data_IF_069040283141
#
_entry.id   IF_069040283141
#
_cell.length_a   1.000
_cell.length_b   1.000
_cell.length_c   1.000
_cell.angle_alpha   90.00
_cell.angle_beta   90.00
_cell.angle_gamma   90.00
#
_symmetry.space_group_name_H-M   'P 1'
#
loop_
_entity.id
_entity.type
_entity.pdbx_description
1 polymer ?
#
# COMPACT_ATOMS: atom_id res chain seq x y z
N UNK A 1 -36.25 -25.82 27.58
CA UNK A 1 -35.31 -25.07 28.55
C UNK A 1 -34.11 -25.10 28.10
N UNK A 2 -33.57 -24.01 27.08
CA UNK A 2 -31.96 -24.82 26.26
C UNK A 2 -30.83 -24.23 27.12
N UNK A 3 -30.80 -25.47 27.05
CA UNK A 3 -29.03 -25.27 28.67
C UNK A 3 -27.70 -25.56 27.39
N UNK A 4 -27.37 -24.22 26.64
CA UNK A 4 -26.07 -24.28 25.74
C UNK A 4 -25.35 -24.36 26.71
N UNK A 5 -24.49 -25.62 26.26
CA UNK A 5 -23.19 -25.84 27.21
C UNK A 5 -22.04 -24.88 26.15
N UNK A 6 -21.88 -24.16 26.70
CA UNK A 6 -21.08 -22.71 26.41
C UNK A 6 -19.69 -23.32 25.15
N UNK A 7 -19.21 -24.94 26.13
CA UNK A 7 -18.05 -25.62 25.58
C UNK A 7 -17.79 -26.19 24.38
N UNK A 8 -19.35 -26.84 23.96
CA UNK A 8 -19.44 -27.09 22.28
C UNK A 8 -19.34 -26.06 21.31
N UNK A 9 -19.87 -24.72 21.12
CA UNK A 9 -19.43 -23.90 20.51
C UNK A 9 -17.96 -23.65 19.91
N UNK A 10 -17.49 -23.46 20.12
CA UNK A 10 -15.78 -23.09 20.71
C UNK A 10 -14.70 -24.12 20.23
N UNK A 11 -14.62 -25.38 20.10
CA UNK A 11 -13.74 -25.79 19.52
C UNK A 11 -13.06 -26.51 18.00
N UNK A 12 -14.44 -26.43 16.69
CA UNK A 12 -14.17 -26.31 15.59
C UNK A 12 -14.44 -25.64 14.58
N UNK A 13 -14.56 -24.35 14.69
CA UNK A 13 -15.14 -23.08 14.00
C UNK A 13 -15.85 -24.06 12.66
N UNK A 14 -16.27 -24.43 12.55
CA UNK A 14 -17.85 -25.19 11.92
C UNK A 14 -19.02 -25.10 12.68
N UNK A 15 -19.26 -23.68 13.13
CA UNK A 15 -20.91 -23.72 13.73
C UNK A 15 -21.58 -24.45 12.89
N UNK A 16 -22.14 -25.67 13.78
CA UNK A 16 -23.31 -26.33 13.59
C UNK A 16 -23.77 -26.19 15.05
N UNK A 17 -24.95 -25.60 15.37
CA UNK A 17 -26.00 -25.70 16.12
C UNK A 17 -26.73 -26.53 16.13
N UNK A 18 -26.61 -27.92 17.21
CA UNK A 18 -27.70 -29.04 17.10
C UNK A 18 -28.94 -28.54 17.46
N UNK A 19 -29.88 -28.50 17.31
CA UNK A 19 -31.40 -28.23 17.48
C UNK A 19 -32.20 -29.54 17.61
N UNK A 20 -32.34 -29.92 18.56
CA UNK A 20 -32.99 -31.47 19.48
C UNK A 20 -34.41 -31.07 19.49
N UNK A 21 -34.82 -31.53 18.28
CA UNK A 21 -36.38 -31.48 18.96
C UNK A 21 -36.59 -33.25 20.02
N UNK A 22 -37.00 -32.78 20.69
CA UNK A 22 -37.36 -33.96 21.66
C UNK A 22 -38.44 -34.46 21.21
N UNK A 23 -39.16 -34.74 20.43
CA UNK A 23 -40.27 -36.25 20.29
C UNK A 23 -39.72 -37.54 19.28
N UNK A 24 -39.34 -38.13 20.20
CA UNK A 24 -39.34 -39.71 20.13
C UNK A 24 -38.46 -40.47 18.52
N UNK A 25 -37.45 -40.95 19.03
CA UNK A 25 -36.74 -42.40 18.24
C UNK A 25 -36.26 -41.83 17.23
N UNK A 26 -35.72 -41.31 16.52
CA UNK A 26 -34.74 -40.26 15.46
C UNK A 26 -34.51 -39.06 15.20
N UNK A 27 -33.50 -38.74 15.76
CA UNK A 27 -32.98 -37.29 16.16
C UNK A 27 -32.41 -37.55 14.71
N UNK A 28 -32.81 -36.32 13.82
CA UNK A 28 -32.36 -36.07 12.26
C UNK A 28 -31.60 -34.88 13.07
N UNK A 29 -29.86 -34.73 12.88
CA UNK A 29 -29.25 -33.42 13.03
C UNK A 29 -28.77 -33.12 11.98
N UNK A 30 -30.26 -32.07 11.63
CA UNK A 30 -29.34 -31.44 10.34
C UNK A 30 -29.04 -29.62 10.61
N UNK A 31 -27.55 -30.08 10.36
CA UNK A 31 -26.49 -28.97 10.64
C UNK A 31 -26.63 -28.25 9.75
N UNK A 32 -27.02 -26.82 10.07
CA UNK A 32 -27.20 -25.43 9.49
C UNK A 32 -25.96 -24.49 10.16
N UNK A 33 -25.22 -24.05 8.94
CA UNK A 33 -24.52 -22.32 8.95
C UNK A 33 -24.88 -21.62 10.17
N UNK A 34 -24.16 -21.13 11.09
CA UNK A 34 -24.87 -20.31 12.15
C UNK A 34 -25.47 -19.30 11.84
N UNK A 35 -25.14 -18.69 10.67
CA UNK A 35 -25.65 -17.55 9.84
C UNK A 35 -27.22 -17.82 9.33
N UNK A 36 -27.53 -19.25 8.97
CA UNK A 36 -28.80 -19.37 8.44
C UNK A 36 -29.34 -19.47 10.15
N UNK A 37 -28.93 -20.17 10.88
CA UNK A 37 -29.63 -20.17 12.11
C UNK A 37 -30.19 -18.73 13.05
N UNK A 38 -28.93 -18.03 13.17
CA UNK A 38 -29.18 -16.65 13.67
C UNK A 38 -30.32 -15.89 12.76
N UNK A 39 -30.21 -16.45 11.47
CA UNK A 39 -31.26 -15.41 10.56
C UNK A 39 -32.95 -16.11 10.67
N UNK A 40 -32.94 -16.29 11.74
CA UNK A 40 -33.88 -17.44 12.48
C UNK A 40 -34.62 -15.96 13.22
N UNK A 41 -33.81 -15.68 14.26
CA UNK A 41 -34.44 -14.50 15.65
C UNK A 41 -32.85 -13.94 15.14
N UNK A 42 -33.00 -12.63 14.56
CA UNK A 42 -32.41 -11.17 14.43
C UNK A 42 -32.11 -10.43 16.07
N UNK A 43 -32.68 -10.43 17.00
CA UNK A 43 -32.44 -10.56 18.03
C UNK A 43 -30.79 -11.12 18.63
N UNK A 44 -30.54 -12.61 18.46
CA UNK A 44 -29.76 -13.36 18.96
C UNK A 44 -28.57 -12.66 18.18
N UNK A 45 -28.51 -12.23 16.83
CA UNK A 45 -27.19 -11.64 16.44
C UNK A 45 -27.10 -10.83 17.50
N UNK A 46 -27.61 -9.67 18.00
CA UNK A 46 -27.29 -8.79 18.40
C UNK A 46 -26.73 -8.70 19.60
N UNK A 47 -27.42 -9.67 20.33
CA UNK A 47 -27.23 -10.43 21.63
C UNK A 47 -25.90 -10.51 21.61
N UNK A 48 -25.25 -11.33 20.57
CA UNK A 48 -24.15 -12.33 20.04
C UNK A 48 -22.95 -11.03 19.90
N UNK A 49 -23.06 -10.16 19.55
CA UNK A 49 -22.21 -8.94 19.44
C UNK A 49 -22.02 -8.16 20.56
N UNK A 50 -23.11 -7.64 21.41
CA UNK A 50 -22.97 -7.22 22.72
C UNK A 50 -22.23 -7.90 23.70
N UNK A 51 -21.93 -8.89 23.59
CA UNK A 51 -21.01 -9.62 24.25
C UNK A 51 -19.11 -9.14 23.86
N UNK A 52 -19.16 -8.04 22.78
CA UNK A 52 -17.86 -7.65 22.68
C UNK A 52 -17.46 -6.49 24.03
N UNK A 53 -18.55 -6.07 24.60
CA UNK A 53 -18.16 -5.39 26.46
C UNK A 53 -17.78 -6.47 27.49
N UNK A 54 -17.81 -7.52 27.15
CA UNK A 54 -17.43 -8.07 28.26
C UNK A 54 -16.50 -8.30 28.55
N UNK A 55 -15.60 -7.48 29.42
CA UNK A 55 -13.99 -7.21 29.52
C UNK A 55 -13.22 -8.16 30.21
N UNK A 56 -14.40 -8.98 31.08
CA UNK A 56 -14.08 -10.14 32.43
C UNK A 56 -13.76 -11.42 31.69
N UNK A 57 -13.60 -11.64 30.37
CA UNK A 57 -13.42 -13.01 30.05
C UNK A 57 -13.28 -12.72 28.36
N UNK A 58 -11.50 -12.33 27.88
CA UNK A 58 -11.37 -11.63 26.99
C UNK A 58 -11.60 -13.16 25.76
N UNK A 59 -11.99 -14.49 26.16
CA UNK A 59 -12.09 -15.59 25.06
C UNK A 59 -13.64 -14.95 24.53
N UNK A 60 -14.44 -14.41 25.33
CA UNK A 60 -15.56 -14.41 24.76
C UNK A 60 -16.00 -13.10 24.13
N UNK A 61 -15.21 -12.00 24.12
CA UNK A 61 -14.92 -11.21 23.44
C UNK A 61 -14.69 -11.04 21.87
N UNK A 62 -13.14 -12.60 21.94
CA UNK A 62 -12.42 -12.88 20.82
C UNK A 62 -13.55 -13.79 20.06
N UNK A 63 -14.34 -14.31 20.84
CA UNK A 63 -15.78 -15.15 20.05
C UNK A 63 -16.73 -14.18 19.52
N UNK A 64 -17.24 -13.07 20.08
CA UNK A 64 -17.90 -12.07 19.31
C UNK A 64 -17.79 -11.03 18.30
N UNK A 65 -16.16 -10.85 18.51
CA UNK A 65 -15.45 -10.23 17.06
C UNK A 65 -15.02 -11.58 16.15
N UNK A 66 -15.14 -12.57 16.07
CA UNK A 66 -14.93 -13.31 15.18
C UNK A 66 -16.19 -13.89 14.32
N UNK A 67 -17.65 -13.89 15.68
CA UNK A 67 -18.48 -14.20 14.95
C UNK A 67 -19.02 -13.15 14.17
N UNK A 68 -18.82 -11.77 14.23
CA UNK A 68 -19.17 -10.22 13.41
C UNK A 68 -18.21 -10.90 11.91
N UNK A 69 -16.81 -10.88 12.11
CA UNK A 69 -16.32 -11.16 10.85
C UNK A 69 -17.15 -12.05 9.96
N UNK A 70 -17.55 -13.08 10.52
CA UNK A 70 -18.48 -14.67 9.97
C UNK A 70 -19.08 -13.64 8.97
N UNK A 71 -19.92 -13.33 9.95
CA UNK A 71 -21.55 -12.44 9.50
C UNK A 71 -21.28 -11.63 8.34
N UNK A 72 -20.39 -10.75 8.41
CA UNK A 72 -19.92 -9.44 7.75
C UNK A 72 -19.53 -10.08 6.34
N UNK A 73 -18.83 -11.43 6.09
CA UNK A 73 -18.44 -11.61 4.97
C UNK A 73 -19.83 -12.55 4.13
N UNK A 74 -20.77 -13.29 5.31
CA UNK A 74 -21.76 -14.27 4.39
C UNK A 74 -23.27 -13.21 4.33
N UNK A 75 -23.43 -12.03 5.61
CA UNK A 75 -24.67 -11.85 5.42
C UNK A 75 -24.51 -10.22 4.71
N UNK A 76 -25.01 -9.81 2.92
CA UNK A 76 -24.84 -8.54 2.30
C UNK A 76 -25.93 -7.18 3.58
N UNK A 77 -26.92 -7.75 3.91
CA UNK A 77 -27.86 -7.02 4.38
C UNK A 77 -27.53 -6.53 6.01
N UNK A 78 -26.22 -6.82 6.93
CA UNK A 78 -26.20 -7.18 8.36
C UNK A 78 -25.95 -5.64 8.42
N UNK A 79 -25.39 -4.49 7.85
CA UNK A 79 -25.31 -3.15 8.31
C UNK A 79 -27.01 -2.54 8.57
N UNK A 80 -28.04 -3.05 7.52
CA UNK A 80 -29.53 -2.48 7.29
C UNK A 80 -29.99 -3.24 8.83
N UNK A 81 -29.58 -4.62 8.98
CA UNK A 81 -30.52 -5.02 9.82
C UNK A 81 -30.01 -5.02 11.17
N UNK A 82 -28.86 -3.55 11.47
CA UNK A 82 -28.07 -3.79 13.03
C UNK A 82 -29.28 -2.35 13.01
N UNK A 83 -29.17 -1.29 12.06
CA UNK A 83 -30.15 -0.16 11.91
C UNK A 83 -31.39 -0.48 12.21
N UNK A 84 -32.31 -1.38 11.60
CA UNK A 84 -33.35 -1.87 12.28
C UNK A 84 -33.53 -2.42 13.57
N UNK A 85 -32.84 -2.91 14.20
CA UNK A 85 -32.59 -3.39 15.41
C UNK A 85 -32.67 -2.48 16.21
N UNK A 86 -32.15 -1.35 15.97
CA UNK A 86 -31.64 0.05 16.85
C UNK A 86 -30.46 -0.57 17.36
N UNK A 87 -29.52 -1.54 17.15
CA UNK A 87 -28.32 -1.70 17.82
C UNK A 87 -26.89 -0.67 17.53
N UNK A 88 -26.85 -0.32 16.22
CA UNK A 88 -26.21 -0.07 15.57
C UNK A 88 -25.01 1.11 16.66
N UNK A 89 -25.61 1.91 17.70
CA UNK A 89 -24.93 2.66 18.02
C UNK A 89 -24.32 2.26 18.91
N UNK A 90 -24.99 1.23 19.83
CA UNK A 90 -24.31 0.62 21.10
C UNK A 90 -23.03 -0.14 20.39
N UNK A 91 -23.05 -1.03 19.35
CA UNK A 91 -22.32 -1.48 18.82
C UNK A 91 -20.94 -1.19 18.09
N UNK A 92 -21.23 0.25 17.69
CA UNK A 92 -20.40 1.15 17.35
C UNK A 92 -19.06 1.62 18.43
N UNK A 93 -19.78 2.01 19.99
CA UNK A 93 -19.29 2.72 21.14
C UNK A 93 -18.67 1.53 21.46
N UNK A 94 -19.22 -0.30 21.84
CA UNK A 94 -18.86 -0.97 22.50
C UNK A 94 -17.27 -1.56 21.34
N UNK A 95 -17.57 -1.60 19.99
CA UNK A 95 -15.88 -2.24 19.88
C UNK A 95 -15.07 -1.16 19.68
N UNK A 96 -15.53 0.32 20.09
CA UNK A 96 -14.54 1.26 20.47
C UNK A 96 -13.83 1.43 21.74
N UNK A 97 -14.83 0.65 22.75
CA UNK A 97 -14.34 0.69 23.88
C UNK A 97 -13.41 -0.47 24.27
N UNK A 98 -13.29 -1.60 23.91
CA UNK A 98 -12.75 -2.28 23.49
C UNK A 98 -11.63 -2.60 22.74
N UNK A 99 -11.45 -1.78 21.44
CA UNK A 99 -10.41 -1.16 20.83
C UNK A 99 -8.94 -0.42 22.21
N UNK A 100 -9.75 0.87 22.51
CA UNK A 100 -9.37 1.45 22.82
C UNK A 100 -8.65 0.66 24.39
N UNK A 101 -9.33 0.27 25.15
CA UNK A 101 -8.78 -1.28 26.13
C UNK A 101 -7.56 -1.78 25.87
N UNK A 102 -7.24 -2.53 24.65
CA UNK A 102 -6.65 -3.14 24.33
C UNK A 102 -5.21 -2.18 23.84
N UNK A 103 -5.26 -0.79 23.57
CA UNK A 103 -4.45 -0.18 23.33
C UNK A 103 -3.66 0.10 24.70
N UNK A 104 -4.40 -0.13 25.48
CA UNK A 104 -3.96 0.75 27.14
C UNK A 104 -3.37 -0.09 27.71
N UNK A 105 -3.65 -1.66 27.48
CA UNK A 105 -3.08 -2.89 28.43
C UNK A 105 -1.71 -2.45 27.92
N UNK A 106 -1.11 -2.22 26.81
CA UNK A 106 0.94 -2.13 26.48
C UNK A 106 0.91 -4.03 27.21
N UNK A 107 0.73 -4.86 26.32
CA UNK A 107 0.76 -6.35 26.26
C UNK A 107 1.36 -6.30 24.77
N UNK A 108 2.67 -7.13 24.74
CA UNK A 108 3.12 -7.34 23.22
C UNK A 108 2.04 -8.71 22.96
N UNK A 109 1.86 -8.71 21.23
CA UNK A 109 1.64 -9.40 20.55
C UNK A 109 2.03 -10.89 20.33
N UNK A 110 1.86 -11.62 20.87
CA UNK A 110 2.41 -13.03 20.49
C UNK A 110 1.67 -13.37 19.53
N UNK A 111 0.23 -13.50 19.21
CA UNK A 111 -0.53 -14.75 18.31
C UNK A 111 -1.81 -13.38 18.06
N UNK A 112 -1.40 -13.14 16.37
CA UNK A 112 -2.58 -11.84 16.10
C UNK A 112 -3.84 -12.84 16.42
N UNK A 113 -4.37 -13.86 15.80
CA UNK A 113 -5.17 -14.79 16.26
C UNK A 113 -6.09 -14.64 17.42
N UNK A 114 -5.15 -14.41 18.71
CA UNK A 114 -5.95 -14.23 19.74
C UNK A 114 -5.83 -13.01 20.25
N UNK A 115 -6.00 -12.00 19.68
CA UNK A 115 -5.63 -10.62 19.79
C UNK A 115 -6.90 -10.03 19.60
N UNK A 116 -7.86 -8.94 20.36
CA UNK A 116 -9.10 -8.45 19.85
C UNK A 116 -8.53 -7.51 19.57
N UNK A 117 -7.77 -6.13 19.57
CA UNK A 117 -7.44 -5.03 18.68
C UNK A 117 -6.90 -5.62 17.16
N UNK A 118 -5.99 -6.82 17.53
CA UNK A 118 -5.75 -6.97 15.57
C UNK A 118 -7.10 -7.20 15.14
N UNK A 119 -8.41 -8.32 15.72
CA UNK A 119 -8.92 -8.41 15.07
C UNK A 119 -10.10 -7.57 14.42
N UNK A 120 -10.24 -6.95 15.34
CA UNK A 120 -11.16 -5.72 15.06
C UNK A 120 -10.33 -4.98 14.19
N UNK A 121 -9.26 -4.58 14.26
CA UNK A 121 -8.42 -3.41 12.91
C UNK A 121 -8.45 -4.60 11.92
N UNK A 122 -8.53 -5.94 11.19
CA UNK A 122 -8.35 -6.83 10.53
C UNK A 122 -9.72 -7.08 10.21
N UNK A 123 -10.85 -6.88 10.47
CA UNK A 123 -12.60 -6.61 11.04
C UNK A 123 -12.46 -5.57 9.70
N UNK A 124 -12.26 -4.38 10.09
CA UNK A 124 -12.50 -3.31 9.24
C UNK A 124 -11.54 -3.20 8.29
N UNK A 125 -10.24 -4.09 8.08
CA UNK A 125 -9.61 -3.99 7.06
C UNK A 125 -10.30 -4.87 5.88
N UNK A 126 -10.84 -6.07 6.34
CA UNK A 126 -11.58 -7.38 5.16
C UNK A 126 -12.63 -6.67 5.18
N UNK A 127 -13.37 -5.73 5.24
CA UNK A 127 -14.94 -5.02 5.38
C UNK A 127 -14.58 -4.06 4.20
N UNK A 128 -12.99 -3.21 4.36
CA UNK A 128 -13.64 -1.94 3.88
C UNK A 128 -13.89 -1.75 1.79
N UNK A 129 -13.47 -2.85 1.36
CA UNK A 129 -13.46 -3.16 -0.46
C UNK A 129 -15.08 -4.03 -0.27
N UNK A 130 -15.93 -4.12 0.59
CA UNK A 130 -17.20 -4.98 0.22
C UNK A 130 -18.25 -3.77 0.23
N UNK A 131 -18.92 -4.40 -0.83
CA UNK A 131 -20.34 -3.50 -0.99
C UNK A 131 -21.03 -3.00 0.36
N UNK A 132 -21.14 -1.48 0.02
CA UNK A 132 -21.51 -0.56 0.82
C UNK A 132 -23.38 -0.47 0.96
N UNK A 133 -23.28 -0.48 2.58
CA UNK A 133 -23.06 -0.34 3.66
C UNK A 133 -22.36 -1.51 3.78
N UNK A 134 -20.82 -1.50 4.32
CA UNK A 134 -20.77 -2.56 5.16
C UNK A 134 -19.81 -2.46 6.81
N UNK A 135 -19.68 -3.62 7.51
CA UNK A 135 -19.32 -3.14 9.01
C UNK A 135 -18.57 -2.21 9.30
N UNK A 136 -17.25 -1.94 8.23
CA UNK A 136 -16.50 -0.98 8.37
C UNK A 136 -17.23 0.78 8.08
N UNK A 137 -18.01 0.57 7.56
CA UNK A 137 -18.76 1.97 7.21
C UNK A 137 -19.81 2.10 8.75
N UNK A 138 -19.99 1.23 9.24
CA UNK A 138 -20.69 1.33 10.36
C UNK A 138 -20.00 1.69 11.38
N UNK A 139 -18.45 1.36 11.90
CA UNK A 139 -18.07 1.01 13.07
C UNK A 139 -16.83 1.92 13.25
N UNK A 140 -16.36 2.89 11.76
CA UNK A 140 -15.81 3.78 11.68
C UNK A 140 -16.75 5.44 11.71
N UNK A 141 -17.81 5.29 11.81
CA UNK A 141 -19.19 6.26 11.86
C UNK A 141 -18.85 6.63 10.39
N UNK A 142 -19.48 6.04 9.15
CA UNK A 142 -19.45 6.58 8.11
C UNK A 142 -21.19 6.50 8.13
N UNK A 143 -21.60 7.65 6.86
CA UNK A 143 -23.07 7.46 6.79
C UNK A 143 -23.72 6.42 6.04
N UNK A 144 -24.46 5.58 6.38
CA UNK A 144 -24.48 4.47 5.96
C UNK A 144 -26.33 4.53 5.75
N UNK A 145 -27.01 5.66 6.32
CA UNK A 145 -28.46 5.56 6.04
C UNK A 145 -28.62 6.56 4.61
N UNK A 146 -27.42 7.39 4.22
CA UNK A 146 -27.77 8.25 3.09
C UNK A 146 -26.42 7.51 1.96
N UNK A 147 -25.28 7.96 2.14
CA UNK A 147 -24.16 7.41 1.00
C UNK A 147 -22.93 7.64 1.71
N UNK A 148 -22.34 6.75 2.00
CA UNK A 148 -20.83 6.35 2.64
C UNK A 148 -19.71 7.84 1.63
N UNK A 149 -19.63 8.07 0.26
CA UNK A 149 -19.36 8.90 -0.49
C UNK A 149 -19.46 10.42 -0.02
N UNK A 150 -20.47 10.71 0.53
CA UNK A 150 -20.95 11.98 1.10
C UNK A 150 -20.96 12.41 2.63
N UNK A 151 -20.01 11.31 3.30
CA UNK A 151 -19.51 11.32 4.90
C UNK A 151 -18.74 12.41 5.17
N UNK A 152 -19.22 13.22 6.44
CA UNK A 152 -18.30 14.08 6.66
C UNK A 152 -18.02 13.75 8.13
N UNK A 153 -16.65 13.16 8.17
CA UNK A 153 -16.63 12.41 9.27
C UNK A 153 -16.07 13.54 10.06
N UNK A 154 -17.04 12.67 11.61
CA UNK A 154 -16.77 13.56 12.93
C UNK A 154 -16.10 12.98 13.70
N UNK A 155 -15.08 12.43 14.38
CA UNK A 155 -14.56 11.44 15.06
C UNK A 155 -14.30 12.55 16.71
N UNK A 156 -14.49 13.93 16.63
CA UNK A 156 -13.91 14.24 18.09
C UNK A 156 -15.77 14.91 18.62
N UNK A 157 -16.92 14.30 17.64
CA UNK A 157 -18.09 14.49 18.40
C UNK A 157 -18.82 12.93 18.58
N UNK A 158 -18.37 12.13 17.70
CA UNK A 158 -18.61 10.44 17.82
C UNK A 158 -18.28 9.46 18.42
N UNK A 159 -18.00 9.23 19.67
CA UNK A 159 -16.65 8.18 19.98
C UNK A 159 -17.72 6.79 19.08
N UNK A 160 -16.43 6.13 18.19
CA UNK A 160 -15.88 5.46 17.48
C UNK A 160 -14.76 4.91 17.21
N UNK A 161 -14.67 3.38 16.54
CA UNK A 161 -13.29 3.19 16.55
C UNK A 161 -12.35 3.86 15.94
N UNK A 162 -12.76 4.85 14.72
CA UNK A 162 -11.85 5.91 13.84
C UNK A 162 -11.47 6.91 14.89
N UNK A 163 -12.51 7.20 16.11
CA UNK A 163 -12.13 7.97 16.87
C UNK A 163 -11.02 7.82 17.86
N UNK A 164 -10.44 6.61 18.29
CA UNK A 164 -10.11 5.54 19.29
C UNK A 164 -8.81 5.51 18.39
N UNK A 165 -8.91 5.05 16.93
CA UNK A 165 -7.73 4.86 16.02
C UNK A 165 -7.23 6.23 16.13
N UNK A 166 -7.36 7.30 15.80
CA UNK A 166 -7.19 8.29 15.60
C UNK A 166 -6.34 9.01 17.13
N UNK A 167 -7.27 8.96 18.01
CA UNK A 167 -6.51 9.36 19.64
C UNK A 167 -5.05 8.81 19.88
N UNK A 168 -5.27 7.45 19.47
CA UNK A 168 -4.16 6.28 19.82
C UNK A 168 -2.58 6.01 18.55
N UNK A 169 -2.74 7.13 17.04
CA UNK A 169 -2.21 7.53 16.40
C UNK A 169 -1.34 8.39 16.83
N UNK A 170 -2.17 9.70 17.32
CA UNK A 170 -1.81 11.02 17.78
C UNK A 170 -0.91 11.12 18.75
N UNK A 171 -1.16 9.80 20.00
CA UNK A 171 -0.04 9.90 20.95
C UNK A 171 0.87 8.85 20.63
N UNK A 172 0.85 7.91 20.02
CA UNK A 172 1.92 7.11 20.11
C UNK A 172 2.51 6.27 21.16
N UNK A 173 1.66 6.11 22.28
CA UNK A 173 2.41 5.56 23.38
C UNK A 173 2.62 4.37 23.28
N UNK A 174 4.09 4.07 23.56
CA UNK A 174 4.95 3.03 23.74
C UNK A 174 5.05 2.04 22.37
N UNK A 175 5.47 2.83 21.63
CA UNK A 175 5.47 2.12 20.01
C UNK A 175 5.89 0.39 19.77
N UNK A 176 7.21 0.52 20.43
CA UNK A 176 7.78 -0.24 21.01
C UNK A 176 6.69 -1.65 20.99
N UNK A 177 6.06 -1.53 21.82
CA UNK A 177 4.89 -2.47 22.16
C UNK A 177 3.71 -2.81 21.39
N UNK A 178 3.25 -1.98 21.05
CA UNK A 178 2.02 -1.91 19.95
C UNK A 178 2.56 -1.62 18.51
N UNK A 179 3.29 -1.89 17.99
CA UNK A 179 3.55 -1.60 16.84
C UNK A 179 2.74 -2.23 16.04
N UNK A 180 2.55 -3.72 16.14
CA UNK A 180 1.62 -4.49 15.03
C UNK A 180 0.02 -3.77 15.42
N UNK A 181 -0.19 -3.07 16.79
CA UNK A 181 -1.87 -2.44 16.58
C UNK A 181 -1.70 -0.79 15.32
N UNK A 182 -0.24 -0.49 15.99
CA UNK A 182 -0.21 0.91 15.14
C UNK A 182 -0.21 0.71 13.66
N UNK A 183 0.74 -0.55 13.44
CA UNK A 183 1.15 -0.69 11.52
C UNK A 183 -0.88 -1.03 11.06
N UNK A 184 -1.42 -2.11 11.32
CA UNK A 184 -2.39 -2.28 11.39
C UNK A 184 -3.64 -0.97 11.00
N UNK A 185 -3.72 -0.11 12.07
CA UNK A 185 -3.97 1.46 12.04
C UNK A 185 -3.85 2.14 10.64
N UNK A 186 -2.17 2.35 10.52
CA UNK A 186 -1.96 2.69 9.39
C UNK A 186 -2.77 2.10 8.39
N UNK A 187 -2.39 0.71 7.89
CA UNK A 187 -2.56 0.06 7.34
C UNK A 187 -3.84 0.43 7.08
N UNK A 188 -5.00 0.93 7.85
CA UNK A 188 -6.24 0.97 7.83
C UNK A 188 -6.79 2.44 7.38
N UNK A 189 -6.19 3.56 7.52
CA UNK A 189 -6.17 4.50 6.32
C UNK A 189 -5.63 4.72 5.36
N UNK A 190 -4.26 3.69 4.90
CA UNK A 190 -4.07 3.63 3.76
C UNK A 190 -5.12 3.26 2.97
N UNK A 191 -6.21 2.10 3.19
CA UNK A 191 -6.98 1.44 2.38
C UNK A 191 -8.26 2.23 2.43
N UNK A 192 -8.43 2.98 3.50
CA UNK A 192 -9.61 4.17 3.11
C UNK A 192 -9.52 4.87 2.08
N UNK A 193 -8.35 5.26 2.33
CA UNK A 193 -8.01 6.53 1.02
C UNK A 193 -7.69 6.34 -0.50
N UNK A 194 -7.36 4.63 -0.28
CA UNK A 194 -7.82 4.01 -1.88
C UNK A 194 -8.76 3.86 -2.31
N UNK A 195 -9.82 2.92 -1.24
CA UNK A 195 -11.31 3.10 -1.78
C UNK A 195 -11.86 4.06 -2.80
N UNK A 196 -12.70 3.36 -3.23
CA UNK A 196 -13.55 4.99 -4.45
C UNK A 196 -14.53 5.62 -3.37
N UNK A 197 -14.72 4.79 -2.42
CA UNK A 197 -16.36 5.19 -1.40
C UNK A 197 -15.84 6.09 -0.64
N UNK A 198 -14.66 5.93 0.22
CA UNK A 198 -14.19 6.46 1.63
C UNK A 198 -13.19 7.38 1.49
N UNK A 199 -12.24 6.89 0.04
CA UNK A 199 -11.21 8.23 -0.16
C UNK A 199 -11.63 9.23 -0.14
N UNK A 200 -12.52 9.75 -0.33
CA UNK A 200 -13.15 11.47 -0.56
C UNK A 200 -13.21 12.11 0.96
N UNK A 201 -14.18 11.49 1.55
CA UNK A 201 -14.33 11.65 3.17
C UNK A 201 -13.13 11.72 4.17
N UNK A 202 -12.07 10.27 3.78
CA UNK A 202 -11.36 9.84 4.64
C UNK A 202 -9.91 11.42 4.51
N UNK A 203 -10.01 11.73 3.13
CA UNK A 203 -8.57 12.74 2.64
C UNK A 203 -8.87 13.87 3.18
N UNK A 204 -10.16 14.33 2.91
CA UNK A 204 -11.41 15.65 3.68
C UNK A 204 -10.83 15.58 4.82
N UNK A 205 -11.20 14.83 5.71
CA UNK A 205 -10.75 14.84 7.14
C UNK A 205 -9.37 14.90 7.70
N UNK A 206 -8.51 13.55 7.07
CA UNK A 206 -7.14 13.77 7.04
C UNK A 206 -6.08 15.06 6.55
N UNK A 207 -6.57 15.51 5.76
CA UNK A 207 -6.10 16.70 5.35
C UNK A 207 -6.52 18.22 6.05
N UNK A 208 -7.29 18.36 6.98
CA UNK A 208 -8.14 19.02 7.54
C UNK A 208 -7.16 19.91 8.63
N UNK A 209 -6.52 20.97 8.57
CA UNK A 209 -5.88 21.62 9.26
C UNK A 209 -6.00 21.36 10.86
N UNK A 210 -7.40 20.82 11.43
CA UNK A 210 -7.99 20.55 12.37
C UNK A 210 -7.49 19.38 13.32
N UNK A 211 -6.49 18.43 12.44
CA UNK A 211 -6.30 17.06 12.67
C UNK A 211 -4.49 16.90 12.81
N UNK A 212 -3.90 17.83 11.84
CA UNK A 212 -2.34 18.02 11.40
C UNK A 212 -1.97 16.22 11.43
N UNK A 213 -2.67 15.61 11.14
CA UNK A 213 -2.15 14.49 11.31
C UNK A 213 -1.07 13.97 10.12
N UNK A 214 -1.04 14.31 8.81
CA UNK A 214 0.35 14.53 7.68
C UNK A 214 1.49 14.77 8.59
N UNK A 215 1.28 16.01 8.76
CA UNK A 215 2.54 16.56 9.10
C UNK A 215 3.28 15.62 10.62
N UNK A 216 2.43 15.55 11.69
CA UNK A 216 2.77 15.42 12.90
C UNK A 216 3.51 13.68 12.63
N UNK A 217 2.99 13.07 11.80
CA UNK A 217 3.79 11.66 11.49
C UNK A 217 4.78 11.83 10.44
N UNK A 218 4.83 12.61 9.03
CA UNK A 218 5.84 12.87 8.82
C UNK A 218 6.94 12.90 9.40
N UNK A 219 7.29 13.84 10.18
CA UNK A 219 8.40 14.23 11.16
C UNK A 219 8.73 13.00 11.97
N UNK A 220 8.04 12.11 12.28
CA UNK A 220 8.29 10.70 13.14
C UNK A 220 9.05 9.96 11.99
N UNK A 221 8.31 9.32 10.81
CA UNK A 221 8.46 8.46 9.75
C UNK A 221 9.67 9.21 9.28
N UNK A 222 10.12 10.36 8.86
CA UNK A 222 11.27 10.48 7.73
C UNK A 222 12.95 10.97 8.56
N UNK A 223 12.47 11.12 9.99
CA UNK A 223 13.66 11.85 10.61
C UNK A 223 14.11 10.85 11.83
N UNK A 224 13.43 10.24 12.19
CA UNK A 224 13.90 8.54 12.96
C UNK A 224 15.26 7.92 12.68
N UNK A 225 16.20 7.76 13.43
CA UNK A 225 17.33 7.02 13.24
C UNK A 225 17.30 6.21 12.78
N UNK A 226 17.76 4.92 11.53
CA UNK A 226 17.68 3.53 11.14
C UNK A 226 17.48 2.77 12.65
N UNK A 227 17.11 1.87 12.85
CA UNK A 227 16.82 0.82 13.81
C UNK A 227 18.40 0.39 13.69
N UNK A 228 19.17 0.53 14.74
CA UNK A 228 20.70 -0.46 15.41
C UNK A 228 20.52 -1.97 14.44
N UNK A 229 21.46 -1.97 13.61
CA UNK A 229 21.67 -3.09 13.03
C UNK A 229 21.45 -4.01 14.22
N UNK A 230 20.89 -5.58 14.82
CA UNK A 230 21.03 -6.21 15.81
C UNK A 230 21.42 -7.19 14.37
N UNK A 231 22.42 -7.99 14.45
CA UNK A 231 22.23 -9.48 14.00
C UNK A 231 20.81 -10.77 14.35
N UNK A 232 20.10 -10.47 15.47
CA UNK A 232 19.17 -11.31 15.96
C UNK A 232 17.95 -10.80 15.21
N UNK A 233 17.65 -9.64 15.08
CA UNK A 233 16.37 -9.00 14.59
C UNK A 233 15.88 -8.91 13.32
N UNK A 234 15.42 -9.86 12.56
CA UNK A 234 14.77 -9.91 10.95
C UNK A 234 14.18 -8.62 11.53
N UNK A 235 14.76 -7.80 9.94
CA UNK A 235 14.21 -6.32 9.58
C UNK A 235 12.66 -6.87 9.22
N UNK A 236 11.84 -5.96 9.66
CA UNK A 236 10.10 -6.43 9.59
C UNK A 236 10.60 -5.79 8.28
N UNK A 237 10.20 -6.41 7.23
CA UNK A 237 9.78 -6.06 5.54
C UNK A 237 8.25 -5.65 6.12
N UNK A 238 8.60 -4.20 6.05
CA UNK A 238 6.41 -4.35 6.04
C UNK A 238 6.07 -5.04 4.74
N UNK A 239 5.14 -5.72 5.17
CA UNK A 239 4.34 -6.43 3.95
C UNK A 239 3.61 -5.36 2.48
N UNK A 240 3.58 -4.05 2.61
CA UNK A 240 3.75 -3.27 1.38
C UNK A 240 5.04 -3.73 0.44
N UNK A 241 6.30 -3.96 0.70
CA UNK A 241 7.03 -4.60 0.14
C UNK A 241 6.79 -5.84 -0.87
N UNK A 242 6.19 -6.87 -0.37
CA UNK A 242 5.74 -8.25 -1.05
C UNK A 242 4.95 -8.36 -2.50
N UNK A 243 4.40 -7.06 -2.70
CA UNK A 243 3.45 -6.52 -3.88
C UNK A 243 4.63 -5.66 -4.75
N UNK A 244 6.37 -5.48 -4.62
CA UNK A 244 6.84 -5.02 -5.61
C UNK A 244 7.17 -6.23 -6.15
N UNK A 245 7.67 -6.38 -7.90
CA UNK A 245 8.47 -7.19 -8.15
C UNK A 245 9.88 -7.30 -7.84
N UNK A 246 10.28 -8.62 -7.85
CA UNK A 246 11.98 -8.49 -7.11
C UNK A 246 12.47 -6.97 -7.41
N UNK A 247 13.23 -6.63 -6.64
CA UNK A 247 14.34 -5.43 -6.67
C UNK A 247 15.54 -5.85 -8.12
N UNK A 248 15.70 -5.56 -8.53
CA UNK A 248 16.26 -5.67 -10.16
C UNK A 248 17.88 -5.93 -9.18
N UNK A 249 18.53 -7.10 -9.65
CA UNK A 249 19.83 -6.72 -8.71
C UNK A 249 20.75 -5.66 -8.99
N UNK A 250 21.59 -4.95 -7.86
CA UNK A 250 21.93 -4.14 -8.04
C UNK A 250 22.87 -4.49 -9.39
N UNK A 251 23.04 -3.50 -10.13
CA UNK A 251 24.50 -3.60 -11.07
C UNK A 251 25.97 -4.18 -10.13
N UNK A 252 27.28 -4.28 -11.35
CA UNK A 252 28.42 -4.82 -10.58
C UNK A 252 29.02 -3.57 -10.39
N UNK A 253 29.83 -3.39 -9.17
CA UNK A 253 30.41 -2.36 -8.63
C UNK A 253 31.20 -2.30 -10.10
N UNK A 254 31.75 -0.83 -10.51
CA UNK A 254 32.32 -0.12 -11.71
C UNK A 254 32.90 0.34 -10.69
N UNK A 255 34.42 0.85 -11.00
CA UNK A 255 36.01 1.09 -10.29
C UNK A 255 36.50 1.95 -11.73
N UNK A 256 36.53 3.44 -11.22
CA UNK A 256 37.62 3.89 -11.88
C UNK A 256 39.33 3.65 -11.71
N UNK A 257 40.12 4.39 -12.53
CA UNK A 257 41.52 4.07 -12.42
C UNK A 257 42.46 4.04 -11.38
N UNK A 258 42.03 4.53 -10.06
CA UNK A 258 42.08 5.04 -8.87
C UNK A 258 41.63 3.65 -7.88
N UNK A 259 40.80 2.56 -8.40
CA UNK A 259 40.45 1.81 -7.70
C UNK A 259 39.71 1.92 -6.85
N UNK A 260 38.47 3.19 -6.91
CA UNK A 260 37.63 3.61 -6.32
C UNK A 260 36.29 3.45 -6.72
N UNK A 261 35.17 2.72 -5.83
CA UNK A 261 33.71 2.49 -6.85
C UNK A 261 33.21 3.72 -7.20
N UNK A 262 32.56 3.78 -8.30
CA UNK A 262 31.73 5.14 -8.95
C UNK A 262 30.34 4.43 -9.20
N UNK A 263 30.37 3.58 -9.25
CA UNK A 263 28.74 3.07 -9.08
C UNK A 263 28.14 2.59 -7.82
N UNK A 264 27.90 3.68 -6.84
CA UNK A 264 27.55 3.63 -5.89
C UNK A 264 26.01 3.94 -5.85
N UNK A 265 25.22 3.40 -5.06
CA UNK A 265 23.82 3.73 -5.00
C UNK A 265 23.29 5.21 -5.09
N UNK A 266 24.47 6.19 -3.93
CA UNK A 266 23.79 7.71 -4.16
C UNK A 266 23.68 8.14 -5.47
N UNK A 267 25.65 7.58 -6.22
CA UNK A 267 25.63 7.82 -7.37
C UNK A 267 24.91 7.85 -8.64
N UNK A 268 23.83 6.31 -8.37
CA UNK A 268 22.51 5.92 -9.37
C UNK A 268 22.16 6.56 -9.12
N UNK A 269 21.45 6.94 -7.93
CA UNK A 269 20.37 8.37 -7.47
C UNK A 269 20.29 9.25 -8.05
N UNK A 270 21.17 10.50 -7.59
CA UNK A 270 21.79 11.01 -8.00
C UNK A 270 21.78 11.64 -9.72
N UNK A 271 22.85 10.72 -10.64
CA UNK A 271 22.25 10.73 -12.02
C UNK A 271 20.96 10.47 -12.38
N UNK A 272 19.68 9.27 -11.65
CA UNK A 272 18.84 9.18 -12.46
C UNK A 272 17.86 10.48 -12.14
N UNK A 273 18.14 10.97 -11.09
CA UNK A 273 16.91 12.44 -10.51
C UNK A 273 17.71 13.36 -11.73
N UNK A 274 19.29 13.79 -11.99
CA UNK A 274 20.05 14.12 -13.04
C UNK A 274 19.32 14.48 -14.30
N UNK A 275 19.31 12.88 -15.41
CA UNK A 275 18.64 12.90 -16.27
C UNK A 275 16.92 13.35 -16.22
N UNK A 276 16.22 12.80 -15.29
CA UNK A 276 15.46 13.35 -15.26
C UNK A 276 14.81 14.43 -15.07
N UNK A 277 15.64 15.10 -14.26
CA UNK A 277 15.77 16.53 -14.66
C UNK A 277 15.55 17.34 -15.96
N UNK A 278 16.97 17.06 -16.66
CA UNK A 278 17.62 17.61 -18.11
C UNK A 278 16.04 17.29 -18.88
N UNK A 279 15.20 15.91 -18.80
CA UNK A 279 14.46 15.83 -19.44
C UNK A 279 13.03 16.90 -19.49
N UNK A 280 12.88 16.78 -18.07
CA UNK A 280 11.66 17.85 -18.22
C UNK A 280 12.44 19.14 -18.40
N UNK A 281 13.44 19.64 -18.35
CA UNK A 281 14.09 21.06 -19.02
C UNK A 281 13.79 20.99 -20.06
N UNK A 282 14.32 20.01 -20.52
CA UNK A 282 13.69 19.64 -22.72
C UNK A 282 12.79 20.19 -22.90
N UNK A 283 11.51 19.39 -22.33
CA UNK A 283 10.30 19.45 -22.28
C UNK A 283 9.52 21.12 -22.39
N UNK A 284 10.00 21.47 -21.08
CA UNK A 284 9.55 22.52 -20.88
C UNK A 284 10.37 24.17 -22.12
N UNK A 285 11.62 23.45 -22.57
CA UNK A 285 12.08 24.59 -23.66
C UNK A 285 11.10 24.16 -24.80
N UNK A 286 10.43 23.35 -24.76
CA UNK A 286 9.67 22.85 -25.92
C UNK A 286 8.35 23.17 -25.83
N UNK A 287 7.95 23.53 -24.83
CA UNK A 287 6.54 23.85 -24.85
C UNK A 287 6.24 25.51 -24.70
N UNK A 288 7.68 25.99 -23.37
CA UNK A 288 7.17 27.56 -23.30
C UNK A 288 8.25 28.27 -23.77
N UNK A 289 8.33 29.29 -24.99
CA UNK A 289 9.50 30.03 -25.52
C UNK A 289 10.13 30.86 -24.80
N UNK A 290 9.42 31.37 -23.74
CA UNK A 290 9.60 32.06 -22.38
C UNK A 290 10.67 31.78 -21.41
N UNK A 291 10.56 30.26 -21.47
CA UNK A 291 11.29 29.47 -20.26
C UNK A 291 12.89 29.73 -20.40
N UNK A 292 13.27 30.57 -19.47
CA UNK A 292 15.15 30.12 -19.57
C UNK A 292 15.08 29.27 -18.80
N UNK A 293 16.18 28.26 -19.37
CA UNK A 293 17.06 27.54 -18.88
C UNK A 293 18.09 27.75 -18.19
N UNK A 294 18.10 27.05 -16.99
CA UNK A 294 19.15 27.35 -16.12
C UNK A 294 20.72 26.88 -16.06
N UNK A 295 21.61 27.80 -16.27
CA UNK A 295 22.96 27.95 -16.49
C UNK A 295 23.88 26.58 -16.53
N UNK A 296 23.15 25.67 -15.40
CA UNK A 296 23.90 24.46 -15.64
C UNK A 296 23.51 23.22 -16.58
N UNK A 297 21.93 24.15 -17.37
CA UNK A 297 21.41 23.06 -18.21
C UNK A 297 22.35 22.85 -19.48
N UNK A 298 23.24 21.52 -19.84
CA UNK A 298 23.60 21.05 -20.94
C UNK A 298 22.64 20.19 -21.91
N UNK A 299 22.37 20.98 -22.89
CA UNK A 299 21.18 19.92 -24.16
C UNK A 299 21.95 18.27 -24.29
N UNK A 300 21.08 17.47 -24.27
CA UNK A 300 21.84 16.37 -24.50
C UNK A 300 22.37 15.99 -25.93
N UNK A 301 23.46 16.24 -26.31
CA UNK A 301 23.80 15.89 -27.95
C UNK A 301 23.07 14.23 -28.06
N UNK A 302 22.61 14.36 -29.01
CA UNK A 302 21.83 12.95 -29.53
C UNK A 302 22.93 12.64 -30.40
N UNK A 303 23.76 10.99 -30.38
CA UNK A 303 24.85 10.71 -31.56
C UNK A 303 24.43 9.32 -31.51
N UNK A 304 24.32 8.70 -33.14
CA UNK A 304 24.35 7.43 -33.35
C UNK A 304 25.51 6.51 -33.98
N UNK A 305 26.32 5.60 -33.87
CA UNK A 305 27.05 4.74 -34.13
C UNK A 305 26.39 3.93 -35.06
N UNK A 306 27.17 3.69 -36.17
CA UNK A 306 27.08 2.86 -37.25
C UNK A 306 27.66 2.37 -37.70
N UNK A 307 28.37 1.25 -38.12
CA UNK A 307 29.00 0.12 -38.52
C UNK A 307 29.10 0.15 -39.81
N UNK A 308 30.22 0.00 -40.20
CA UNK A 308 30.32 0.40 -42.05
C UNK A 308 30.42 -1.56 -41.91
N UNK A 309 30.06 -2.16 -42.63
CA UNK A 309 29.86 -3.53 -42.88
C UNK A 309 31.14 -4.32 -43.76
N UNK A 310 32.53 -3.64 -43.13
CA UNK A 310 33.72 -4.27 -43.82
C UNK A 310 33.78 -5.44 -43.93
N UNK A 311 33.08 -6.01 -43.31
CA UNK A 311 33.41 -7.53 -42.78
C UNK A 311 32.41 -8.62 -43.88
N UNK A 312 31.60 -8.50 -44.83
CA UNK A 312 30.85 -8.63 -45.41
C UNK A 312 31.55 -8.53 -46.89
N UNK A 313 32.02 -7.03 -46.93
CA UNK A 313 32.60 -6.34 -48.62
C UNK A 313 33.69 -5.56 -48.37
N UNK A 314 34.60 -6.74 -48.51
CA UNK A 314 36.46 -6.26 -48.14
C UNK A 314 36.41 -5.32 -49.40
N UNK A 315 35.94 -5.81 -50.63
CA UNK A 315 36.58 -4.90 -51.42
C UNK A 315 35.68 -3.63 -51.86
N UNK A 316 35.01 -3.52 -51.02
CA UNK A 316 33.85 -1.96 -51.37
C UNK A 316 34.51 -0.90 -50.89
N UNK A 317 34.68 0.24 -51.42
CA UNK A 317 34.99 1.10 -50.90
C UNK A 317 33.93 2.24 -50.33
N UNK A 318 33.57 1.58 -49.21
CA UNK A 318 32.38 2.73 -48.59
C UNK A 318 32.87 4.13 -48.11
N UNK A 319 34.35 4.16 -47.55
CA UNK A 319 35.09 5.86 -47.01
C UNK A 319 34.62 6.68 -48.38
N UNK A 320 35.43 5.89 -49.52
CA UNK A 320 35.45 6.97 -50.78
C UNK A 320 33.75 7.27 -50.87
N UNK A 321 32.87 6.27 -50.75
CA UNK A 321 31.58 6.63 -51.35
C UNK A 321 30.99 7.84 -50.46
N UNK A 322 31.43 7.09 -49.05
CA UNK A 322 30.61 8.58 -48.11
C UNK A 322 31.46 9.99 -48.48
N UNK A 323 32.55 10.17 -48.70
CA UNK A 323 33.26 11.13 -48.76
C UNK A 323 32.95 12.10 -50.09
N UNK A 324 32.95 10.89 -51.30
CA UNK A 324 32.81 11.36 -52.61
C UNK A 324 34.03 12.29 -53.39
N UNK A 325 33.75 12.59 -53.99
CA UNK A 325 35.11 13.80 -54.73
C UNK A 325 35.04 15.01 -53.79
N UNK A 326 36.50 15.33 -53.61
CA UNK A 326 36.20 16.64 -52.73
C UNK A 326 35.73 16.66 -51.48
N UNK A 327 35.00 15.62 -50.57
CA UNK A 327 33.95 15.99 -49.87
C UNK A 327 32.92 16.61 -49.97
N UNK A 328 33.07 16.56 -50.80
CA UNK A 328 31.51 17.31 -52.14
C UNK A 328 30.03 16.48 -51.18
N UNK A 329 30.07 14.96 -51.05
CA UNK A 329 29.05 14.37 -50.73
C UNK A 329 28.65 14.40 -49.54
N UNK A 330 29.62 14.27 -48.54
CA UNK A 330 30.04 14.31 -47.39
C UNK A 330 29.51 15.71 -46.51
N UNK A 331 29.84 16.95 -46.62
CA UNK A 331 29.28 18.15 -46.95
C UNK A 331 27.94 17.99 -47.11
N UNK A 332 27.62 17.78 -48.42
CA UNK A 332 26.08 17.35 -48.78
C UNK A 332 25.21 16.77 -48.15
N UNK A 333 25.81 15.59 -47.10
CA UNK A 333 25.21 14.50 -46.23
C UNK A 333 24.60 15.47 -44.76
N UNK A 334 25.78 15.93 -44.77
CA UNK A 334 25.97 16.79 -43.15
C UNK A 334 24.51 18.17 -43.37
N UNK A 335 24.58 18.53 -44.48
CA UNK A 335 23.38 19.70 -44.39
C UNK A 335 22.42 19.05 -45.04
N UNK A 336 22.09 18.31 -45.35
CA UNK A 336 20.66 17.45 -45.58
C UNK A 336 20.12 16.23 -43.94
N UNK A 337 21.53 16.12 -43.80
CA UNK A 337 20.48 15.25 -42.64
C UNK A 337 20.73 16.22 -41.29
N UNK A 338 21.33 17.44 -41.09
CA UNK A 338 21.65 18.75 -40.13
C UNK A 338 22.56 17.78 -38.98
N UNK A 339 22.99 16.86 -39.40
CA UNK A 339 23.60 15.97 -38.51
C UNK A 339 25.48 15.95 -38.57
N UNK A 340 26.11 16.79 -37.93
CA UNK A 340 27.61 16.12 -37.94
C UNK A 340 28.02 14.39 -38.19
N UNK A 341 28.85 14.18 -39.36
CA UNK A 341 29.03 12.91 -39.65
C UNK A 341 30.48 13.01 -39.26
N UNK A 342 30.81 11.92 -38.32
CA UNK A 342 32.52 11.91 -37.98
C UNK A 342 32.82 10.29 -38.36
N UNK A 343 33.51 10.15 -39.69
CA UNK A 343 34.27 8.92 -40.02
C UNK A 343 35.37 8.52 -38.62
N UNK A 344 35.40 7.55 -37.91
CA UNK A 344 36.14 6.50 -37.25
C UNK A 344 36.20 4.93 -37.18
N UNK A 345 37.76 4.97 -36.81
CA UNK A 345 38.18 3.78 -37.00
C UNK A 345 39.41 3.03 -37.99
N UNK A 346 39.86 1.82 -38.02
CA UNK A 346 40.69 1.64 -38.58
C UNK A 346 40.71 1.46 -40.31
N UNK A 347 41.47 2.64 -41.07
CA UNK A 347 40.91 2.79 -42.50
C UNK A 347 40.40 4.23 -42.56
N UNK A 348 40.01 5.29 -41.74
CA UNK A 348 39.64 5.99 -41.89
C UNK A 348 40.10 7.50 -41.87
N UNK A 349 41.39 7.58 -42.23
CA UNK A 349 42.49 8.38 -42.37
C UNK A 349 43.15 7.98 -43.64
N UNK A 350 43.25 8.70 -44.75
CA UNK A 350 44.21 8.56 -45.89
C UNK A 350 45.41 8.45 -45.27
N UNK A 351 46.17 7.16 -45.49
CA UNK A 351 47.70 7.64 -45.39
C UNK A 351 48.27 8.35 -46.07
N UNK A 352 48.96 9.56 -45.05
CA UNK A 352 50.53 10.56 -45.80
C UNK A 352 50.61 9.38 -47.05
N UNK A 353 50.91 10.77 -47.99
CA UNK A 353 51.93 10.16 -48.91
C UNK A 353 53.16 9.55 -48.75
N UNK A 354 53.59 8.39 -48.92
CA UNK A 354 55.07 7.92 -48.40
C UNK A 354 55.93 8.81 -49.03
N UNK A 355 57.01 9.48 -48.66
CA UNK A 355 58.27 9.80 -48.68
C UNK A 355 58.50 8.75 -49.66
N UNK A 356 58.77 9.41 -51.53
CA UNK A 356 59.81 9.33 -52.23
C UNK A 356 61.13 9.50 -52.08
N UNK A 357 62.12 8.80 -52.02
CA UNK A 357 63.50 8.87 -52.06
C UNK A 357 64.13 9.72 -53.17
#
# INVERSE_FOLDING_TARGET
>A
MYILSFNDIFSNFEVSVTVSLENDGSSIVIKQPLDVILSQDHKQIVALLEYVRYSFLPEIQLCSIKVLSILSSRMVGLVQLLLKLNAAKGLVEDFANCLESRFDEFQVIENTKGDTGVLILQLLLDNVSRPAPNITHLLLKYDVDSSVERTILQPKVHYSCLKVILDKLEKLLKPEINYLLYEFAFQLFYELCLDPLTSGPTMDFLSTKKYHFFVQHLEGFCFGPLPKRSNNQAFRISTLHQKKPLPSPSPSPIYNDLRMRVNTRDFRLRRKLSDRRQKIISHLIQTDPTFEAPPEYKPQKMYRKLYIPVKEYPCYNFIGLIIGPHGCTHKRLEKETEARIILRGKGSCKLDRAKKY
#
